data_IF_449078911545
#
_entry.id   IF_449078911545
#
_cell.length_a   1.000
_cell.length_b   1.000
_cell.length_c   1.000
_cell.angle_alpha   90.00
_cell.angle_beta   90.00
_cell.angle_gamma   90.00
#
_symmetry.space_group_name_H-M   'P 1'
#
loop_
_entity.id
_entity.type
_entity.pdbx_description
1 polymer ?
#
# COMPACT_ATOMS: atom_id res chain seq x y z
N UNK A 1 -6.21 104.19 -22.00
CA UNK A 1 -4.99 103.98 -22.50
C UNK A 1 -4.58 103.08 -23.05
N UNK A 2 -4.41 102.75 -24.11
CA UNK A 2 -3.00 102.21 -25.37
C UNK A 2 -2.21 101.08 -24.71
N UNK A 3 -2.23 99.84 -25.78
CA UNK A 3 -1.65 99.56 -26.77
C UNK A 3 -1.48 98.07 -27.23
N UNK A 4 -2.33 97.37 -28.00
CA UNK A 4 -1.37 96.95 -29.08
C UNK A 4 -0.17 96.21 -29.01
N UNK A 5 -0.24 95.19 -30.02
CA UNK A 5 0.23 94.18 -30.86
C UNK A 5 0.76 92.67 -30.67
N UNK A 6 0.06 91.77 -31.16
CA UNK A 6 0.36 91.58 -32.65
C UNK A 6 1.06 90.32 -32.71
N UNK A 7 0.46 89.49 -33.33
CA UNK A 7 0.93 88.82 -34.24
C UNK A 7 2.18 87.32 -33.86
N UNK A 8 2.45 86.00 -33.64
CA UNK A 8 2.83 86.03 -35.30
C UNK A 8 2.33 83.93 -34.71
N UNK A 9 1.77 83.50 -35.98
CA UNK A 9 1.84 81.77 -35.93
C UNK A 9 3.42 81.26 -35.90
N UNK A 10 3.15 80.02 -35.77
CA UNK A 10 4.27 78.81 -36.44
C UNK A 10 3.43 77.53 -35.71
N UNK A 11 3.43 77.20 -36.70
CA UNK A 11 2.92 75.84 -36.89
C UNK A 11 4.22 74.31 -36.74
N UNK A 12 4.01 73.66 -35.62
CA UNK A 12 4.51 72.09 -35.68
C UNK A 12 3.77 71.27 -35.32
N UNK A 13 3.28 70.51 -36.70
CA UNK A 13 3.27 68.94 -36.25
C UNK A 13 4.73 68.18 -35.63
N UNK A 14 3.92 67.73 -34.15
CA UNK A 14 5.21 66.21 -34.81
C UNK A 14 4.77 65.30 -33.57
N UNK A 15 3.59 63.87 -34.57
CA UNK A 15 3.88 62.95 -34.30
C UNK A 15 3.58 62.26 -33.32
N UNK A 16 2.21 61.71 -33.07
CA UNK A 16 1.15 60.77 -32.47
C UNK A 16 2.46 59.16 -32.74
N UNK A 17 3.34 59.22 -31.69
CA UNK A 17 4.06 57.54 -31.76
C UNK A 17 3.31 57.13 -30.90
N UNK A 18 2.78 55.87 -31.48
CA UNK A 18 2.27 54.68 -31.35
C UNK A 18 3.04 53.78 -30.10
N UNK A 19 2.64 54.01 -28.51
CA UNK A 19 3.49 53.14 -27.98
C UNK A 19 2.20 52.37 -27.46
N UNK A 20 1.72 51.01 -28.51
CA UNK A 20 1.49 49.73 -28.11
C UNK A 20 2.32 48.92 -27.62
N UNK A 21 2.61 48.99 -26.38
CA UNK A 21 3.44 47.65 -25.92
C UNK A 21 3.14 47.19 -25.14
N UNK A 22 2.26 46.23 -25.69
CA UNK A 22 2.28 44.14 -25.66
C UNK A 22 1.99 43.94 -23.47
N UNK A 23 1.26 44.06 -23.39
CA UNK A 23 0.57 43.90 -22.11
C UNK A 23 0.56 42.26 -21.68
N UNK A 24 1.28 41.18 -22.76
CA UNK A 24 0.76 40.07 -22.86
C UNK A 24 2.29 39.30 -22.55
N UNK A 25 2.98 40.01 -21.20
CA UNK A 25 3.98 38.59 -21.26
C UNK A 25 4.43 38.49 -19.37
N UNK A 26 3.07 38.81 -18.64
CA UNK A 26 3.42 38.96 -17.10
C UNK A 26 2.36 37.52 -16.82
N UNK A 27 2.14 36.18 -16.95
CA UNK A 27 1.38 35.42 -16.65
C UNK A 27 2.03 33.72 -16.62
N UNK A 28 2.97 34.20 -16.96
CA UNK A 28 3.61 32.42 -16.74
C UNK A 28 4.99 32.37 -15.89
N UNK A 29 4.79 32.79 -14.68
CA UNK A 29 5.96 33.11 -13.93
C UNK A 29 5.15 32.87 -12.30
N UNK A 30 3.47 32.32 -11.91
CA UNK A 30 3.26 31.92 -10.87
C UNK A 30 2.81 30.40 -10.47
N UNK A 31 3.31 29.46 -11.07
CA UNK A 31 3.39 28.45 -10.89
C UNK A 31 4.18 27.14 -10.57
N UNK A 32 5.00 28.21 -9.37
CA UNK A 32 6.20 27.74 -9.07
C UNK A 32 5.96 26.80 -7.35
N UNK A 33 5.85 25.83 -6.62
CA UNK A 33 5.65 25.54 -5.87
C UNK A 33 4.64 25.28 -4.60
N UNK A 34 3.44 24.78 -5.13
CA UNK A 34 2.97 24.05 -4.28
C UNK A 34 3.42 21.96 -4.74
N UNK A 35 4.49 21.61 -3.25
CA UNK A 35 4.75 20.14 -3.73
C UNK A 35 3.45 19.29 -3.79
N UNK A 36 3.65 18.74 -4.64
CA UNK A 36 2.32 18.09 -5.16
C UNK A 36 2.38 16.69 -4.28
N UNK A 37 1.58 16.49 -3.24
CA UNK A 37 1.70 15.80 -2.15
C UNK A 37 0.93 14.28 -2.78
N UNK A 38 0.97 13.36 -1.98
CA UNK A 38 0.60 11.97 -2.42
C UNK A 38 -0.01 11.45 -1.54
N UNK A 39 -1.17 11.12 -0.80
CA UNK A 39 -1.99 10.75 0.59
C UNK A 39 -2.10 8.97 0.10
N UNK A 40 -0.81 7.91 0.26
CA UNK A 40 -1.11 6.87 0.30
C UNK A 40 -1.39 5.83 1.70
N UNK A 41 -3.06 5.43 1.33
CA UNK A 41 -2.96 4.70 2.75
C UNK A 41 -2.97 3.24 2.54
N UNK A 42 -1.79 2.41 3.41
CA UNK A 42 -1.32 1.46 3.14
C UNK A 42 -1.54 0.32 4.65
N UNK A 43 -0.81 -1.07 4.09
CA UNK A 43 -1.23 -1.52 5.80
C UNK A 43 0.47 -1.56 6.60
N UNK A 44 0.66 -2.17 7.64
CA UNK A 44 1.79 -1.96 8.71
C UNK A 44 2.74 -2.91 7.76
N UNK A 45 2.18 -4.11 7.62
CA UNK A 45 2.66 -5.46 7.11
C UNK A 45 3.63 -4.86 5.73
N UNK A 46 3.19 -3.99 4.86
CA UNK A 46 3.76 -3.36 3.37
C UNK A 46 4.54 -2.53 4.30
N UNK A 47 4.27 -1.75 5.04
CA UNK A 47 5.42 -0.48 5.42
C UNK A 47 6.54 -1.31 5.92
N UNK A 48 6.66 -2.64 6.93
CA UNK A 48 7.71 -3.31 7.39
C UNK A 48 8.40 -4.06 7.02
N UNK A 49 7.39 -4.25 5.75
CA UNK A 49 8.31 -4.85 4.80
C UNK A 49 9.90 -4.12 3.60
N UNK A 50 9.37 -2.75 4.03
CA UNK A 50 10.40 -2.08 3.13
C UNK A 50 10.53 -1.67 2.38
N UNK A 51 9.48 -2.14 1.23
CA UNK A 51 8.80 -1.97 0.29
C UNK A 51 8.92 -0.62 -0.53
N UNK A 52 8.04 0.18 0.32
CA UNK A 52 7.87 1.58 0.31
C UNK A 52 9.64 2.13 0.34
N UNK A 53 10.37 2.13 0.69
CA UNK A 53 11.56 2.31 0.55
C UNK A 53 12.74 2.32 -0.72
N UNK A 54 12.14 1.32 -1.77
CA UNK A 54 12.40 0.84 -3.20
C UNK A 54 11.70 1.58 -3.83
N UNK A 55 10.24 1.50 -3.99
CA UNK A 55 9.15 2.13 -4.54
C UNK A 55 8.98 3.87 -4.41
N UNK A 56 9.11 4.24 -3.40
CA UNK A 56 8.72 5.81 -3.20
C UNK A 56 9.61 6.69 -3.74
N UNK A 57 10.67 6.34 -3.23
CA UNK A 57 11.74 7.72 -3.94
C UNK A 57 12.21 7.46 -5.62
N UNK A 58 12.03 6.56 -6.23
CA UNK A 58 11.88 6.64 -7.90
C UNK A 58 10.78 7.51 -8.43
N UNK A 59 9.21 7.05 -7.71
CA UNK A 59 7.71 8.14 -8.38
C UNK A 59 8.25 9.37 -7.88
N UNK A 60 8.84 9.71 -6.64
CA UNK A 60 8.91 10.81 -6.29
C UNK A 60 9.73 12.08 -6.74
N UNK A 61 10.81 10.88 -7.40
CA UNK A 61 11.81 11.74 -8.44
C UNK A 61 11.05 11.70 -9.67
N UNK A 62 10.85 10.88 -10.67
CA UNK A 62 10.06 10.90 -11.62
C UNK A 62 8.55 11.94 -11.64
N UNK A 63 8.11 12.50 -10.75
CA UNK A 63 7.24 12.98 -11.06
C UNK A 63 6.86 14.27 -10.15
N UNK A 64 7.97 14.49 -9.65
CA UNK A 64 8.14 15.90 -8.47
C UNK A 64 7.62 15.83 -7.83
N UNK A 65 7.30 15.01 -6.97
CA UNK A 65 6.05 15.10 -6.11
C UNK A 65 6.28 14.08 -4.31
N UNK A 66 5.60 14.90 -3.50
CA UNK A 66 5.85 13.84 -2.18
C UNK A 66 5.09 13.32 -1.67
N UNK A 67 5.34 11.70 -1.51
CA UNK A 67 4.46 10.62 -0.94
C UNK A 67 4.32 10.69 0.44
N UNK A 68 2.79 10.61 0.87
CA UNK A 68 2.63 10.61 2.82
C UNK A 68 2.10 8.92 3.19
N UNK A 69 2.97 8.14 3.03
CA UNK A 69 1.96 7.07 3.74
C UNK A 69 1.45 7.10 4.83
N UNK A 70 0.54 6.30 5.04
CA UNK A 70 0.04 6.17 6.40
C UNK A 70 -0.62 4.65 6.20
N UNK A 71 0.44 3.83 6.91
CA UNK A 71 0.52 2.22 7.20
C UNK A 71 -0.47 1.60 8.55
N UNK A 72 -1.77 1.75 8.00
CA UNK A 72 -2.39 1.30 9.61
C UNK A 72 -2.65 -0.39 9.09
N UNK A 73 -4.25 -0.62 9.72
CA UNK A 73 -4.41 -2.01 9.44
C UNK A 73 -5.52 -2.10 8.44
N UNK A 74 -5.40 -3.16 7.52
CA UNK A 74 -6.88 -2.94 5.61
C UNK A 74 -7.65 -1.98 6.28
N UNK A 75 -8.75 -2.82 6.93
CA UNK A 75 -9.95 -2.01 7.67
C UNK A 75 -9.92 -0.68 7.75
N UNK A 76 -8.56 -0.11 8.52
CA UNK A 76 -8.82 0.89 8.93
C UNK A 76 -8.01 1.96 7.65
N UNK A 77 -7.41 1.77 6.63
CA UNK A 77 -7.08 2.23 5.86
C UNK A 77 -7.96 1.87 4.60
N UNK A 78 -9.00 1.46 4.34
CA UNK A 78 -10.02 1.37 3.60
C UNK A 78 -10.79 2.74 4.41
N UNK A 79 -11.10 2.27 5.66
CA UNK A 79 -11.91 3.43 6.31
C UNK A 79 -11.39 4.93 6.17
N UNK A 80 -9.79 5.62 6.16
CA UNK A 80 -9.42 6.43 5.67
C UNK A 80 -9.80 6.89 4.42
N UNK A 81 -9.28 5.93 3.15
CA UNK A 81 -9.54 6.39 2.06
C UNK A 81 -11.59 6.54 1.28
N UNK A 82 -12.52 6.01 2.53
CA UNK A 82 -13.90 6.31 2.12
C UNK A 82 -13.95 7.20 2.95
N UNK A 83 -13.28 8.16 3.60
CA UNK A 83 -13.86 9.27 4.00
C UNK A 83 -12.95 10.75 3.35
N UNK A 84 -12.14 9.99 2.22
CA UNK A 84 -11.39 11.07 1.65
C UNK A 84 -10.13 12.02 2.13
N UNK A 85 -9.54 10.67 2.69
CA UNK A 85 -8.39 11.27 3.81
C UNK A 85 -6.97 10.76 3.08
N UNK A 86 -7.31 9.80 1.76
CA UNK A 86 -6.18 9.06 1.19
C UNK A 86 -6.71 9.47 -0.34
N UNK A 87 -5.50 10.00 -1.27
CA UNK A 87 -5.38 9.91 -2.69
C UNK A 87 -5.15 8.40 -3.31
N UNK A 88 -4.86 7.29 -2.91
CA UNK A 88 -4.47 6.76 -3.09
C UNK A 88 -4.22 5.14 -2.03
N UNK A 89 -4.80 4.12 -2.15
CA UNK A 89 -5.38 3.11 -1.54
C UNK A 89 -4.19 1.74 -1.84
N UNK A 90 -3.38 0.91 -1.13
CA UNK A 90 -3.22 0.16 -1.58
C UNK A 90 -2.96 -0.91 -0.32
N UNK A 91 -4.00 -2.20 -0.36
CA UNK A 91 -3.72 -3.38 0.42
C UNK A 91 -4.05 -4.75 -0.20
N UNK A 92 -4.68 -5.41 0.59
CA UNK A 92 -4.73 -6.72 0.08
C UNK A 92 -5.49 -7.75 0.99
N UNK A 93 -7.24 -7.19 1.41
CA UNK A 93 -8.27 -7.72 1.55
C UNK A 93 -9.28 -7.33 0.15
N UNK A 94 -9.15 -8.23 -0.54
CA UNK A 94 -9.94 -8.25 -2.04
C UNK A 94 -11.28 -7.62 -2.08
N UNK A 95 -12.51 -8.57 -0.81
CA UNK A 95 -13.62 -8.32 -0.45
C UNK A 95 -14.06 -6.92 -0.15
N UNK A 96 -12.94 -6.24 0.53
CA UNK A 96 -13.41 -5.19 1.19
C UNK A 96 -12.72 -4.33 0.41
N UNK A 97 -12.11 -4.31 -0.81
CA UNK A 97 -11.71 -3.95 -2.17
C UNK A 97 -12.35 -3.58 -3.02
N UNK A 98 -13.17 -4.74 -3.31
CA UNK A 98 -14.39 -5.47 -4.75
C UNK A 98 -15.83 -4.28 -3.91
N UNK A 99 -15.91 -4.39 -2.56
CA UNK A 99 -16.69 -3.14 -2.06
C UNK A 99 -16.38 -1.90 -1.76
N UNK A 100 -15.45 -1.14 -1.63
CA UNK A 100 -15.32 0.04 -1.90
C UNK A 100 -15.30 0.31 -3.23
N UNK A 101 -15.09 -0.29 -4.45
CA UNK A 101 -15.19 -0.20 -5.70
C UNK A 101 -16.68 -0.33 -6.44
N UNK A 102 -17.46 -0.99 -5.62
CA UNK A 102 -18.85 -0.88 -5.79
C UNK A 102 -19.83 0.07 -5.37
N UNK A 103 -19.21 0.31 -3.99
CA UNK A 103 -19.65 1.45 -3.15
C UNK A 103 -19.12 2.93 -4.06
N UNK A 104 -18.36 2.92 -4.69
CA UNK A 104 -18.29 4.32 -5.69
C UNK A 104 -17.40 5.05 -5.00
N UNK A 105 -16.79 4.15 -4.07
CA UNK A 105 -15.85 5.63 -3.15
C UNK A 105 -13.91 5.08 -4.12
N UNK A 106 -13.96 4.44 -5.01
CA UNK A 106 -12.74 4.47 -6.24
C UNK A 106 -13.41 3.64 -7.41
N UNK A 107 -12.92 4.41 -8.30
CA UNK A 107 -13.31 4.22 -10.08
C UNK A 107 -13.42 2.74 -10.40
N UNK A 108 -12.07 1.90 -10.32
CA UNK A 108 -11.17 0.70 -10.85
C UNK A 108 -10.27 0.21 -9.40
N UNK A 109 -10.18 -1.01 -9.68
CA UNK A 109 -9.14 -2.02 -8.70
C UNK A 109 -8.20 -2.65 -9.50
N UNK A 110 -7.08 -2.43 -9.71
CA UNK A 110 -5.95 -3.00 -10.10
C UNK A 110 -5.07 -3.54 -9.77
N UNK A 111 -4.91 -5.06 -10.12
CA UNK A 111 -3.76 -5.83 -9.44
C UNK A 111 -1.90 -5.40 -9.35
N UNK A 112 -1.79 -5.75 -8.72
CA UNK A 112 0.18 -4.75 -8.27
C UNK A 112 0.76 -5.78 -7.90
N UNK A 113 0.59 -6.85 -7.16
CA UNK A 113 1.68 -7.98 -6.97
C UNK A 113 0.96 -8.83 -5.80
N UNK A 114 1.72 -10.14 -5.27
CA UNK A 114 1.05 -10.76 -4.39
C UNK A 114 2.45 -11.39 -3.79
N UNK A 115 2.54 -11.26 -2.33
CA UNK A 115 3.03 -12.58 -1.52
C UNK A 115 1.89 -13.53 -1.17
N UNK A 116 2.55 -14.84 -0.58
CA UNK A 116 1.81 -15.43 0.22
C UNK A 116 1.94 -15.18 1.81
N UNK A 117 0.99 -16.00 2.40
CA UNK A 117 1.11 -16.36 3.59
C UNK A 117 1.85 -17.73 3.74
N UNK A 118 1.93 -18.28 4.77
CA UNK A 118 3.02 -19.51 5.25
C UNK A 118 2.16 -19.60 6.67
N UNK A 119 2.12 -20.94 7.52
CA UNK A 119 2.71 -21.53 8.71
C UNK A 119 3.75 -21.53 8.80
N UNK A 120 3.68 -21.11 10.33
CA UNK A 120 5.15 -21.43 10.97
C UNK A 120 4.64 -22.23 11.98
N UNK A 121 5.64 -22.55 12.71
CA UNK A 121 5.77 -23.45 14.12
C UNK A 121 6.91 -24.30 14.45
N UNK A 122 6.73 -24.75 15.80
CA UNK A 122 7.60 -25.54 16.22
C UNK A 122 8.80 -26.02 15.36
N UNK A 123 9.79 -26.41 15.29
CA UNK A 123 10.23 -27.11 14.74
C UNK A 123 10.70 -28.01 15.17
N UNK A 124 10.11 -29.21 15.34
CA UNK A 124 9.96 -30.40 16.23
C UNK A 124 8.58 -30.53 15.77
N UNK A 125 7.43 -30.18 15.31
CA UNK A 125 6.44 -30.19 14.61
C UNK A 125 5.06 -31.17 15.49
N UNK A 126 5.15 -30.88 16.71
CA UNK A 126 4.12 -31.96 17.67
C UNK A 126 2.94 -32.02 17.14
N UNK A 127 2.28 -31.18 16.09
CA UNK A 127 1.04 -31.68 15.35
C UNK A 127 1.33 -32.62 14.38
N UNK A 128 2.86 -32.54 13.37
CA UNK A 128 2.80 -33.67 12.70
C UNK A 128 2.34 -32.89 11.26
N UNK A 129 2.17 -31.68 11.26
CA UNK A 129 1.44 -30.89 9.82
C UNK A 129 2.48 -30.39 9.11
N UNK A 130 4.13 -30.91 9.08
CA UNK A 130 5.09 -30.26 8.08
C UNK A 130 4.59 -30.78 7.09
N UNK A 131 4.32 -30.06 5.62
CA UNK A 131 4.48 -30.59 4.38
C UNK A 131 3.46 -30.40 3.96
N UNK A 132 1.86 -30.62 5.01
CA UNK A 132 0.15 -30.64 4.88
C UNK A 132 0.03 -29.73 3.92
N UNK A 133 -0.89 -29.35 3.22
CA UNK A 133 -1.69 -28.33 2.71
C UNK A 133 -2.10 -27.75 3.45
N UNK A 134 -2.27 -26.38 3.77
CA UNK A 134 -2.93 -25.61 4.50
C UNK A 134 -4.29 -26.13 5.62
N UNK A 135 -5.04 -26.40 4.73
CA UNK A 135 -6.22 -26.98 5.40
C UNK A 135 -6.07 -28.13 6.49
N UNK A 136 -5.29 -29.29 5.92
CA UNK A 136 -4.58 -29.99 6.23
C UNK A 136 -4.18 -29.92 7.53
N UNK A 137 -2.72 -29.02 7.49
CA UNK A 137 -2.46 -28.54 8.62
C UNK A 137 -3.40 -28.08 9.56
N UNK A 138 -4.54 -26.93 9.49
CA UNK A 138 -4.87 -26.62 10.27
C UNK A 138 -6.06 -28.15 10.98
N UNK A 139 -6.37 -28.86 10.12
CA UNK A 139 -6.75 -29.72 10.96
C UNK A 139 -6.46 -31.15 11.58
N UNK A 140 -5.30 -30.95 11.59
CA UNK A 140 -4.13 -31.73 12.51
C UNK A 140 -4.15 -30.73 13.78
N UNK A 141 -4.29 -29.75 13.92
CA UNK A 141 -3.73 -28.59 14.49
C UNK A 141 -5.04 -28.84 15.96
N UNK A 142 -6.01 -28.70 14.98
CA UNK A 142 -7.50 -28.77 16.01
C UNK A 142 -7.50 -30.81 16.32
N UNK A 143 -7.05 -31.10 15.76
CA UNK A 143 -7.15 -32.64 16.25
C UNK A 143 -6.41 -33.24 17.45
N UNK A 144 -4.70 -32.12 16.94
CA UNK A 144 -4.09 -32.38 18.31
C UNK A 144 -3.89 -31.36 18.77
N UNK A 145 -5.23 -30.76 19.49
CA UNK A 145 -4.87 -29.76 20.46
C UNK A 145 -3.98 -28.87 20.27
N UNK A 146 -3.21 -28.70 19.47
CA UNK A 146 -1.91 -28.12 19.30
C UNK A 146 -2.22 -26.12 19.31
N UNK A 147 -1.12 -25.38 20.03
CA UNK A 147 -1.44 -24.23 20.22
C UNK A 147 -1.49 -23.49 19.18
N UNK A 148 -1.63 -22.71 18.97
CA UNK A 148 -1.93 -21.72 17.80
C UNK A 148 -2.35 -19.89 18.42
N UNK A 149 -0.82 -18.93 17.93
CA UNK A 149 -1.67 -17.89 18.40
C UNK A 149 -1.68 -17.14 16.72
N UNK A 150 -3.07 -16.53 16.97
CA UNK A 150 -3.66 -15.21 16.00
C UNK A 150 -3.06 -14.10 16.18
N UNK A 151 -2.83 -13.34 15.27
CA UNK A 151 -3.02 -11.82 15.26
C UNK A 151 -4.44 -11.27 16.36
N UNK A 152 -5.39 -11.62 15.93
CA UNK A 152 -6.45 -11.50 17.22
C UNK A 152 -6.84 -9.57 17.53
N UNK A 153 -6.42 -8.67 15.55
CA UNK A 153 -6.35 -7.69 16.04
C UNK A 153 -7.48 -7.26 14.72
N UNK A 154 -8.06 -8.00 13.98
CA UNK A 154 -8.66 -7.88 12.65
C UNK A 154 -8.00 -7.18 11.65
N UNK A 155 -7.14 -7.60 11.26
CA UNK A 155 -5.75 -7.04 10.28
C UNK A 155 -6.33 -8.25 9.01
N UNK A 156 -5.56 -7.85 8.05
CA UNK A 156 -5.31 -8.89 6.69
C UNK A 156 -5.36 -10.04 7.41
N UNK A 157 -4.07 -10.33 8.15
CA UNK A 157 -3.54 -11.72 8.44
C UNK A 157 -4.77 -12.17 9.64
N UNK A 158 -5.39 -11.69 10.41
CA UNK A 158 -5.86 -11.94 11.13
C UNK A 158 -7.26 -12.72 10.60
N UNK A 159 -7.97 -11.92 9.45
CA UNK A 159 -9.14 -12.22 8.70
C UNK A 159 -8.88 -13.27 7.65
N UNK A 160 -7.37 -13.41 7.28
CA UNK A 160 -6.96 -14.46 6.26
C UNK A 160 -6.80 -15.86 7.10
N UNK A 161 -6.59 -15.74 8.25
CA UNK A 161 -6.44 -16.94 9.19
C UNK A 161 -7.75 -17.57 9.71
N UNK A 162 -8.89 -16.72 9.99
CA UNK A 162 -10.22 -17.18 10.21
C UNK A 162 -11.00 -17.85 9.19
N UNK A 163 -10.35 -17.19 7.68
CA UNK A 163 -11.10 -17.76 6.34
C UNK A 163 -10.30 -19.04 6.18
N UNK A 164 -8.91 -19.44 6.31
CA UNK A 164 -8.37 -20.71 6.35
C UNK A 164 -9.15 -21.70 7.41
N UNK A 165 -9.07 -21.07 8.53
CA UNK A 165 -10.16 -22.26 9.75
C UNK A 165 -11.47 -22.66 9.06
N UNK A 166 -11.86 -21.73 8.57
CA UNK A 166 -13.59 -21.59 8.08
C UNK A 166 -13.73 -22.67 6.67
N UNK A 167 -11.97 -22.60 5.70
CA UNK A 167 -12.13 -23.29 4.87
C UNK A 167 -12.00 -24.51 5.19
N UNK A 168 -10.82 -25.29 6.15
CA UNK A 168 -10.40 -26.19 6.43
C UNK A 168 -11.51 -27.06 7.34
N UNK A 169 -13.16 -26.40 7.52
CA UNK A 169 -13.94 -26.96 8.34
C UNK A 169 -13.90 -27.43 9.56
N UNK A 170 -13.00 -26.73 10.45
CA UNK A 170 -12.45 -26.88 11.72
C UNK A 170 -12.67 -24.97 12.41
N UNK A 171 -12.78 -25.88 13.77
CA UNK A 171 -12.60 -24.64 14.50
C UNK A 171 -11.08 -24.51 15.20
N UNK A 172 -10.40 -23.56 15.28
CA UNK A 172 -9.27 -23.28 16.77
C UNK A 172 -9.39 -23.84 17.86
N UNK A 173 -8.54 -24.97 18.32
CA UNK A 173 -8.18 -25.36 19.50
C UNK A 173 -8.75 -24.47 20.80
N UNK A 174 -9.80 -24.24 20.80
CA UNK A 174 -9.92 -22.95 22.20
C UNK A 174 -9.07 -22.74 23.60
N UNK A 175 -8.81 -24.03 23.88
CA UNK A 175 -8.25 -23.84 25.25
C UNK A 175 -6.63 -23.52 24.73
N UNK A 176 -6.02 -23.67 23.42
CA UNK A 176 -4.55 -23.16 23.48
C UNK A 176 -4.83 -22.37 21.96
N UNK A 177 -5.64 -21.28 21.62
CA UNK A 177 -5.89 -20.26 20.88
C UNK A 177 -5.55 -19.09 21.70
N UNK A 178 -4.69 -18.43 21.38
CA UNK A 178 -3.89 -17.37 21.73
C UNK A 178 -4.18 -16.08 21.09
N UNK A 179 -4.81 -15.34 21.20
CA UNK A 179 -5.09 -13.88 20.55
C UNK A 179 -3.45 -12.81 21.01
N UNK A 180 -3.10 -12.45 19.97
CA UNK A 180 -1.79 -11.53 20.66
C UNK A 180 -2.14 -10.06 20.54
N UNK A 181 -3.03 -9.48 19.72
CA UNK A 181 -3.79 -8.45 19.91
C UNK A 181 -3.28 -7.05 19.01
N UNK A 182 -1.59 -7.87 18.66
CA UNK A 182 -1.03 -7.12 18.04
C UNK A 182 0.02 -7.07 16.83
N UNK A 183 0.85 -6.72 16.24
CA UNK A 183 1.62 -6.68 15.07
C UNK A 183 1.82 -8.49 14.48
N UNK A 184 2.81 -8.38 13.73
CA UNK A 184 3.04 -9.78 13.18
C UNK A 184 4.45 -10.32 13.44
N UNK A 185 5.27 -9.54 14.02
CA UNK A 185 6.15 -9.29 14.36
C UNK A 185 6.33 -9.80 16.02
N UNK A 186 5.62 -9.73 16.60
CA UNK A 186 5.24 -9.87 18.00
C UNK A 186 4.42 -10.98 18.48
N UNK A 187 3.12 -11.13 16.91
CA UNK A 187 2.79 -12.46 17.12
C UNK A 187 3.86 -13.50 16.47
N UNK A 188 4.72 -13.48 16.29
CA UNK A 188 5.91 -14.15 15.98
C UNK A 188 6.43 -14.94 17.25
N UNK A 189 7.02 -13.55 17.84
CA UNK A 189 7.78 -13.80 19.34
C UNK A 189 6.88 -14.58 19.93
N UNK A 190 5.78 -14.21 20.16
CA UNK A 190 4.93 -15.27 21.20
C UNK A 190 4.57 -16.38 20.80
N UNK A 191 4.98 -16.96 19.43
CA UNK A 191 4.62 -17.98 19.11
C UNK A 191 5.71 -18.46 19.04
N UNK A 192 7.18 -18.13 18.87
CA UNK A 192 8.32 -18.79 19.30
C UNK A 192 8.39 -19.23 20.95
N UNK A 193 8.18 -18.16 21.80
CA UNK A 193 8.18 -18.30 23.48
C UNK A 193 7.12 -19.58 23.66
N UNK A 194 6.17 -19.82 22.97
CA UNK A 194 4.90 -20.56 23.40
C UNK A 194 4.73 -22.11 22.72
N UNK A 195 6.16 -22.67 22.30
CA UNK A 195 5.82 -23.34 21.39
C UNK A 195 4.63 -23.67 20.39
N UNK A 196 4.43 -22.34 19.48
CA UNK A 196 3.20 -22.85 19.35
C UNK A 196 2.83 -22.05 17.41
N UNK A 197 2.21 -22.68 16.78
CA UNK A 197 1.76 -22.31 15.29
C UNK A 197 1.42 -21.04 15.16
N UNK A 198 1.69 -20.41 13.89
CA UNK A 198 0.93 -18.61 13.69
C UNK A 198 0.87 -18.75 11.87
N UNK A 199 0.36 -17.58 11.76
CA UNK A 199 -0.23 -17.40 10.29
C UNK A 199 0.72 -16.44 10.35
N UNK A 200 1.77 -16.22 9.11
CA UNK A 200 2.50 -15.14 8.81
C UNK A 200 2.61 -14.88 7.18
N UNK A 201 2.66 -13.88 6.81
CA UNK A 201 3.17 -13.17 5.53
C UNK A 201 4.66 -13.49 5.39
N UNK A 202 4.90 -14.41 4.24
CA UNK A 202 6.28 -14.77 3.89
C UNK A 202 7.51 -13.80 4.26
N UNK A 203 6.84 -12.35 3.73
CA UNK A 203 7.90 -11.01 4.05
C UNK A 203 8.71 -11.49 5.57
N UNK A 204 7.50 -10.81 6.40
CA UNK A 204 7.48 -10.54 7.86
C UNK A 204 8.08 -11.77 8.42
N UNK A 205 8.02 -13.24 7.97
CA UNK A 205 8.83 -13.93 8.37
C UNK A 205 10.09 -14.25 7.72
N UNK A 206 10.68 -14.27 6.59
CA UNK A 206 11.90 -13.93 6.06
C UNK A 206 12.38 -12.81 7.05
N UNK A 207 12.33 -11.61 7.35
CA UNK A 207 12.67 -10.71 7.95
C UNK A 207 13.35 -10.88 9.46
N UNK A 208 12.67 -11.97 10.10
CA UNK A 208 12.77 -12.34 11.14
C UNK A 208 13.42 -13.61 11.94
N UNK A 209 13.40 -14.28 10.54
CA UNK A 209 13.43 -15.75 10.70
C UNK A 209 14.96 -15.98 11.64
N UNK A 210 15.90 -15.22 11.44
CA UNK A 210 17.23 -15.44 12.37
C UNK A 210 17.43 -15.34 13.18
N UNK A 211 16.07 -14.70 13.38
CA UNK A 211 16.06 -14.27 15.47
C UNK A 211 15.25 -15.47 15.96
N UNK A 212 14.48 -16.00 15.72
CA UNK A 212 13.28 -17.60 15.74
C UNK A 212 13.79 -18.60 15.27
N UNK A 213 14.30 -19.36 16.08
CA UNK A 213 15.68 -20.25 15.80
C UNK A 213 14.80 -21.48 16.19
N UNK A 214 13.28 -21.21 17.28
CA UNK A 214 12.61 -22.74 17.62
C UNK A 214 11.59 -22.88 16.40
N UNK A 215 11.11 -21.99 15.34
CA UNK A 215 9.84 -21.80 14.55
C UNK A 215 11.12 -22.04 13.29
N UNK A 216 10.59 -22.94 12.23
CA UNK A 216 10.19 -24.04 11.24
C UNK A 216 9.11 -23.28 10.25
N UNK A 217 8.65 -23.33 9.08
CA UNK A 217 7.83 -23.36 7.92
C UNK A 217 6.90 -24.66 8.02
N UNK A 218 5.91 -24.80 7.79
CA UNK A 218 5.09 -25.57 8.67
C UNK A 218 4.31 -26.20 7.45
N UNK A 219 3.68 -25.39 6.75
CA UNK A 219 2.87 -25.37 5.50
C UNK A 219 2.84 -24.21 5.04
N UNK A 220 3.29 -24.68 3.31
CA UNK A 220 3.12 -23.28 2.33
C UNK A 220 2.65 -23.59 1.23
N UNK A 221 2.87 -22.83 0.06
CA UNK A 221 2.62 -23.18 -1.37
C UNK A 221 1.32 -23.17 -1.66
N UNK A 222 0.06 -23.44 -0.84
CA UNK A 222 -1.34 -23.79 -1.17
C UNK A 222 -2.07 -22.47 -1.74
N UNK A 223 -2.79 -22.48 -2.70
CA UNK A 223 -3.25 -21.59 -3.65
C UNK A 223 -4.66 -20.30 -2.48
N UNK A 224 -4.61 -21.05 -1.25
CA UNK A 224 -5.26 -20.70 -0.29
C UNK A 224 -4.56 -19.57 0.51
N UNK A 225 -3.05 -19.93 0.36
CA UNK A 225 -2.03 -18.83 1.55
C UNK A 225 -1.68 -17.87 0.41
N UNK A 226 -2.15 -17.70 -0.70
CA UNK A 226 -1.87 -15.96 -1.99
C UNK A 226 -2.28 -15.23 -1.26
N UNK A 227 -1.66 -14.02 -0.90
CA UNK A 227 -1.90 -12.54 -0.83
C UNK A 227 -1.80 -11.66 -1.98
N UNK A 228 -3.17 -11.27 -2.97
CA UNK A 228 -2.92 -10.86 -3.71
C UNK A 228 -3.21 -9.00 -3.18
N UNK A 229 -2.25 -7.99 -3.29
CA UNK A 229 -2.38 -6.93 -3.98
C UNK A 229 -2.71 -5.82 -4.57
N UNK A 230 -3.96 -5.20 -4.38
CA UNK A 230 -4.28 -4.19 -5.20
C UNK A 230 -3.98 -2.52 -4.90
N UNK A 231 -4.22 -1.47 -6.06
CA UNK A 231 -4.23 0.20 -5.90
C UNK A 231 -5.39 0.22 -6.45
N UNK A 232 -5.78 1.17 -5.59
CA UNK A 232 -7.33 1.81 -6.36
C UNK A 232 -6.82 3.46 -6.13
N UNK A 233 -7.19 4.17 -6.94
CA UNK A 233 -7.07 5.37 -6.40
C UNK A 233 -8.78 5.89 -6.08
N UNK A 234 -8.43 6.61 -5.21
CA UNK A 234 -9.76 7.50 -4.40
C UNK A 234 -11.01 8.05 -5.09
N UNK A 235 -11.95 8.63 -5.29
CA UNK A 235 -12.82 8.67 -6.01
C UNK A 235 -13.04 10.48 -5.84
N UNK A 236 -12.35 11.48 -6.96
CA UNK A 236 -12.47 12.70 -6.67
C UNK A 236 -14.00 13.40 -7.39
N UNK A 237 -14.61 12.61 -7.62
CA UNK A 237 -16.22 12.52 -7.88
C UNK A 237 -16.90 12.99 -6.24
N UNK A 238 -16.08 12.43 -5.60
CA UNK A 238 -17.21 12.02 -3.70
C UNK A 238 -16.22 13.26 -3.54
N UNK A 239 -14.69 13.04 -3.44
CA UNK A 239 -13.89 14.13 -2.97
C UNK A 239 -13.01 15.15 -3.66
N UNK A 240 -13.11 16.11 -3.95
CA UNK A 240 -12.69 17.12 -5.19
C UNK A 240 -11.31 17.78 -4.71
N UNK A 241 -10.72 17.32 -3.49
CA UNK A 241 -9.60 17.44 -2.84
C UNK A 241 -8.85 16.47 -2.78
N UNK A 242 -9.12 14.85 -3.45
CA UNK A 242 -7.97 14.13 -3.71
C UNK A 242 -7.19 14.88 -4.59
N UNK A 243 -5.69 14.27 -4.66
CA UNK A 243 -4.74 14.47 -6.16
C UNK A 243 -4.76 13.38 -6.97
N UNK A 244 -6.31 13.26 -7.37
CA UNK A 244 -6.96 12.25 -8.68
C UNK A 244 -5.36 11.64 -9.41
N UNK A 245 -4.70 13.36 -9.85
CA UNK A 245 -3.75 13.26 -11.26
C UNK A 245 -2.42 12.48 -10.86
N UNK A 246 -2.52 12.53 -9.29
CA UNK A 246 -0.80 11.62 -8.50
C UNK A 246 -1.45 10.65 -8.67
N UNK A 247 -2.66 10.02 -8.12
CA UNK A 247 -2.96 8.89 -7.62
C UNK A 247 -2.79 8.15 -8.92
N UNK A 248 -3.49 8.82 -10.04
CA UNK A 248 -3.23 7.80 -12.02
C UNK A 248 -1.93 7.50 -12.25
N UNK A 249 -1.01 8.06 -11.88
CA UNK A 249 0.58 8.51 -12.28
C UNK A 249 0.96 7.31 -10.95
N UNK A 250 0.50 7.65 -9.72
CA UNK A 250 1.02 6.03 -8.94
C UNK A 250 0.60 4.52 -9.19
N UNK A 251 -0.67 4.24 -9.74
CA UNK A 251 -1.40 3.07 -10.88
C UNK A 251 -0.47 3.22 -11.31
N UNK A 252 -0.25 4.22 -12.65
CA UNK A 252 0.74 3.83 -14.02
C UNK A 252 1.84 3.24 -13.56
N UNK A 253 2.77 3.76 -12.34
CA UNK A 253 4.02 3.45 -12.37
C UNK A 253 3.77 2.29 -11.73
N UNK A 254 3.48 1.80 -10.26
CA UNK A 254 3.54 0.68 -9.38
C UNK A 254 2.96 -0.37 -10.52
N UNK A 255 2.08 -0.27 -11.19
CA UNK A 255 1.68 -1.23 -12.08
C UNK A 255 2.42 -1.52 -13.68
N UNK A 256 3.23 -0.54 -14.12
CA UNK A 256 4.17 -0.22 -14.98
C UNK A 256 5.28 -1.26 -14.97
N UNK A 257 6.09 -1.14 -16.15
CA UNK A 257 7.62 -1.91 -16.12
C UNK A 257 8.02 -1.24 -15.24
N UNK A 258 8.21 -0.07 -14.64
CA UNK A 258 8.91 0.48 -14.02
C UNK A 258 9.48 -0.40 -12.48
N UNK A 259 7.71 -0.07 -11.91
CA UNK A 259 7.33 -0.39 -10.59
C UNK A 259 7.12 -1.92 -10.66
N UNK A 260 7.17 -2.46 -11.58
CA UNK A 260 6.94 -4.16 -11.28
C UNK A 260 8.06 -4.59 -11.42
N UNK A 261 9.43 -3.78 -12.11
CA UNK A 261 10.62 -4.39 -11.74
C UNK A 261 11.35 -4.40 -10.44
N UNK A 262 10.92 -3.18 -9.73
CA UNK A 262 11.23 -2.80 -8.58
C UNK A 262 10.52 -3.90 -7.50
N UNK A 263 9.03 -4.22 -8.13
CA UNK A 263 8.90 -5.24 -7.05
C UNK A 263 9.36 -6.94 -7.49
N UNK A 264 9.84 -6.93 -8.69
CA UNK A 264 10.57 -8.25 -8.70
C UNK A 264 11.86 -8.99 -8.42
N UNK A 265 12.24 -7.52 -8.26
CA UNK A 265 13.80 -7.69 -7.63
C UNK A 265 13.76 -7.42 -6.14
N UNK A 266 12.72 -6.74 -5.09
CA UNK A 266 12.81 -6.20 -4.25
C UNK A 266 12.93 -7.98 -2.77
N UNK A 267 13.83 -7.88 -2.35
CA UNK A 267 14.20 -9.00 -1.32
C UNK A 267 15.36 -9.73 -1.49
N UNK A 268 15.31 -9.82 -3.35
CA UNK A 268 16.40 -11.19 -3.86
C UNK A 268 18.17 -11.22 -3.07
N UNK A 269 18.50 -9.70 -2.82
CA UNK A 269 20.13 -9.69 -2.10
C UNK A 269 19.79 -9.75 -1.12
N UNK A 270 18.90 -9.39 -0.48
CA UNK A 270 18.77 -9.05 1.39
C UNK A 270 18.23 -10.86 1.77
N UNK A 271 17.61 -11.32 1.39
CA UNK A 271 16.43 -12.43 1.75
C UNK A 271 16.76 -13.81 0.94
N UNK A 272 17.37 -13.33 -0.34
CA UNK A 272 17.98 -14.81 -1.43
C UNK A 272 16.68 -15.13 -2.21
N UNK A 273 15.51 -14.20 -2.40
CA UNK A 273 14.52 -14.20 -2.97
C UNK A 273 13.66 -13.34 -2.61
N UNK A 274 12.64 -13.06 -4.35
CA UNK A 274 11.99 -11.83 -3.58
C UNK A 274 10.40 -12.26 -2.87
N UNK A 275 10.69 -10.97 -2.37
CA UNK A 275 9.29 -10.86 -1.19
C UNK A 275 7.92 -10.60 -2.00
N UNK A 276 7.95 -10.46 -3.05
CA UNK A 276 6.81 -10.03 -3.79
C UNK A 276 6.97 -10.35 -4.94
N UNK A 277 6.00 -11.13 -6.02
CA UNK A 277 5.81 -11.66 -7.21
C UNK A 277 4.88 -10.33 -7.93
N UNK A 278 5.07 -9.63 -8.78
CA UNK A 278 4.81 -8.72 -9.79
C UNK A 278 3.20 -9.96 -10.49
N UNK A 279 1.99 -9.17 -10.33
CA UNK A 279 0.84 -9.46 -10.73
C UNK A 279 -0.28 -8.53 -11.62
N UNK A 280 0.71 -7.27 -12.39
CA UNK A 280 -0.02 -6.30 -12.77
C UNK A 280 -0.44 -6.22 -14.36
N UNK A 281 -1.78 -7.24 -14.44
CA UNK A 281 -2.55 -7.39 -15.62
C UNK A 281 -2.01 -6.30 -16.78
N UNK A 282 -1.70 -6.80 -17.97
CA UNK A 282 -1.68 -5.55 -18.71
C UNK A 282 -2.64 -5.31 -19.42
#
# INVERSE_FOLDING_TARGET
MKSRYSLRRLSALWAVGFFLFSASAINSAAKAGESKKLTLASTTSTMDSGLFDALIPPFEKKYGCKVKVIAVGSGQAIRLARDGNADVLLVHDRASEEKFVADGFGPKRYDVMYNDFIIVGPSDDPAGAEGLDVAEALRAFAQKNAAFVSRGDDSGTHKKERALWKAAAVEPPAEVYMESGSGMEVTLRIAEEKPAYTLTDRATWLAHKKELVNLSVISEGSALLLNPYSVIAVSDKKYPHVNRALAERFISFITGKEGQNIIKNYGVEKYGGPLFFPDAKK
#
